data_IF_703375819990
#
_entry.id   IF_703375819990
#
_cell.length_a   1.000
_cell.length_b   1.000
_cell.length_c   1.000
_cell.angle_alpha   90.00
_cell.angle_beta   90.00
_cell.angle_gamma   90.00
#
_symmetry.space_group_name_H-M   'P 1'
#
loop_
_entity.id
_entity.type
_entity.pdbx_description
1 polymer ?
#
# COMPACT_ATOMS: atom_id res chain seq x y z
N UNK A 1 5.53 1.12 -18.12
CA UNK A 1 4.57 0.67 -17.54
C UNK A 1 5.25 -0.29 -16.35
N UNK A 2 4.53 0.37 -15.20
CA UNK A 2 5.20 -0.56 -14.18
C UNK A 2 5.13 -2.02 -13.72
N UNK A 3 6.02 -2.44 -13.38
CA UNK A 3 6.09 -4.35 -13.17
C UNK A 3 4.89 -4.51 -12.01
N UNK A 4 4.16 -5.39 -12.06
CA UNK A 4 3.57 -6.27 -11.37
C UNK A 4 4.46 -6.51 -10.24
N UNK A 5 3.56 -6.21 -9.21
CA UNK A 5 4.27 -6.66 -8.11
C UNK A 5 3.74 -7.79 -7.17
N UNK A 6 4.50 -9.13 -7.15
CA UNK A 6 4.01 -10.29 -6.71
C UNK A 6 4.60 -10.56 -4.82
N UNK A 7 3.74 -10.53 -4.44
CA UNK A 7 4.69 -11.23 -3.27
C UNK A 7 3.90 -12.69 -2.97
N UNK A 8 5.42 -13.56 -2.91
CA UNK A 8 4.94 -15.12 -2.39
C UNK A 8 5.18 -15.20 -1.46
N UNK A 9 4.63 -16.12 -1.07
CA UNK A 9 4.65 -16.98 0.77
C UNK A 9 4.23 -18.18 0.56
N UNK A 10 5.71 -18.88 1.11
CA UNK A 10 5.78 -20.57 0.89
C UNK A 10 6.65 -20.75 1.58
N UNK A 11 6.24 -21.95 3.06
CA UNK A 11 7.44 -22.90 3.78
C UNK A 11 8.35 -22.98 2.97
N UNK A 12 8.19 -23.89 1.50
CA UNK A 12 9.17 -24.55 1.21
C UNK A 12 10.26 -23.65 -0.03
N UNK A 13 11.65 -23.85 0.43
CA UNK A 13 12.79 -22.62 -0.35
C UNK A 13 12.80 -23.10 -1.69
N UNK A 14 12.59 -24.69 -2.22
CA UNK A 14 12.60 -24.93 -3.72
C UNK A 14 11.56 -24.32 -4.21
N UNK A 15 10.53 -24.01 -4.04
CA UNK A 15 9.20 -23.62 -4.38
C UNK A 15 9.14 -22.36 -4.59
N UNK A 16 9.82 -21.65 -3.38
CA UNK A 16 10.04 -19.88 -3.35
C UNK A 16 11.35 -19.57 -4.68
N UNK A 17 12.14 -20.29 -4.77
CA UNK A 17 13.04 -20.24 -5.80
C UNK A 17 12.44 -20.83 -7.26
N UNK A 18 11.89 -21.47 -7.78
CA UNK A 18 11.50 -21.67 -8.58
C UNK A 18 9.82 -20.74 -9.02
N UNK A 19 9.28 -20.30 -8.49
CA UNK A 19 8.37 -19.25 -8.16
C UNK A 19 9.52 -18.22 -8.69
N UNK A 20 10.53 -17.59 -8.15
CA UNK A 20 11.29 -16.43 -8.29
C UNK A 20 11.87 -16.22 -9.59
N UNK A 21 12.15 -17.52 -10.36
CA UNK A 21 12.66 -17.09 -11.42
C UNK A 21 11.65 -17.66 -12.45
N UNK A 22 10.94 -18.10 -12.25
CA UNK A 22 9.60 -18.01 -13.56
C UNK A 22 9.16 -16.94 -13.45
N UNK A 23 8.80 -16.13 -12.85
CA UNK A 23 8.39 -14.84 -12.71
C UNK A 23 9.00 -13.96 -13.32
N UNK A 24 10.53 -14.15 -12.72
CA UNK A 24 11.68 -13.17 -13.31
C UNK A 24 11.85 -13.15 -14.42
N UNK A 25 11.70 -13.91 -14.87
CA UNK A 25 11.68 -14.52 -16.80
C UNK A 25 10.91 -13.12 -17.48
N UNK A 26 10.06 -13.07 -16.94
CA UNK A 26 9.06 -11.95 -17.56
C UNK A 26 9.15 -10.47 -17.08
N UNK A 27 9.88 -9.20 -17.32
CA UNK A 27 10.23 -7.83 -16.92
C UNK A 27 8.75 -7.35 -16.80
N UNK A 28 7.77 -7.81 -16.95
CA UNK A 28 6.45 -7.65 -16.04
C UNK A 28 5.63 -7.91 -15.16
N UNK A 29 6.85 -8.66 -14.35
CA UNK A 29 6.29 -9.00 -13.07
C UNK A 29 8.08 -8.39 -12.11
N UNK A 30 7.84 -8.47 -10.80
CA UNK A 30 8.71 -7.76 -9.65
C UNK A 30 8.85 -8.86 -8.23
N UNK A 31 9.08 -9.77 -8.27
CA UNK A 31 8.67 -10.73 -7.12
C UNK A 31 9.20 -10.41 -5.76
N UNK A 32 9.09 -10.66 -4.67
CA UNK A 32 9.60 -10.92 -3.26
C UNK A 32 9.03 -12.14 -2.41
N UNK A 33 9.26 -13.14 -2.31
CA UNK A 33 9.27 -13.79 -1.51
C UNK A 33 9.67 -14.15 0.02
N UNK A 34 8.92 -14.61 1.25
CA UNK A 34 8.65 -15.02 2.17
C UNK A 34 8.38 -15.96 2.81
N UNK A 35 9.05 -16.73 3.53
CA UNK A 35 8.96 -18.11 4.22
C UNK A 35 7.80 -18.20 5.05
N UNK A 36 7.30 -17.46 5.59
CA UNK A 36 6.17 -17.49 6.49
C UNK A 36 4.86 -16.54 6.62
N UNK A 37 3.80 -16.71 6.84
CA UNK A 37 2.73 -15.74 6.85
C UNK A 37 3.15 -14.30 7.59
N UNK A 38 3.94 -14.48 9.02
CA UNK A 38 4.61 -13.34 9.32
C UNK A 38 5.71 -12.80 8.53
N UNK A 39 6.54 -13.32 8.25
CA UNK A 39 7.27 -12.41 7.25
C UNK A 39 6.51 -11.64 6.48
N UNK A 40 5.43 -12.44 5.94
CA UNK A 40 4.47 -11.71 4.51
C UNK A 40 4.14 -10.03 5.83
N UNK A 41 2.94 -10.40 6.41
CA UNK A 41 3.00 -9.26 7.12
C UNK A 41 4.02 -8.04 7.47
N UNK A 42 5.14 -8.72 7.87
CA UNK A 42 5.79 -7.83 7.64
C UNK A 42 6.65 -7.19 6.75
N UNK A 43 6.26 -7.81 5.85
CA UNK A 43 7.09 -7.39 4.48
C UNK A 43 5.95 -6.45 3.72
N UNK A 44 4.59 -6.17 3.89
CA UNK A 44 3.62 -5.45 3.38
C UNK A 44 3.36 -4.21 4.23
N UNK A 45 4.55 -3.38 4.82
CA UNK A 45 4.83 -2.63 5.86
C UNK A 45 5.43 -1.73 5.11
N UNK A 46 6.20 -2.23 4.37
CA UNK A 46 7.52 -1.01 3.53
C UNK A 46 7.40 -1.63 1.80
N UNK A 47 6.46 -2.70 1.49
CA UNK A 47 6.48 -3.25 0.48
C UNK A 47 4.87 -3.44 -0.48
N UNK A 48 4.14 -2.58 -0.50
CA UNK A 48 2.72 -2.80 -1.68
C UNK A 48 2.60 -4.08 -2.33
N UNK A 49 2.73 -4.98 -2.44
CA UNK A 49 1.98 -6.31 -3.72
C UNK A 49 1.11 -5.61 -4.18
N UNK A 50 0.78 -5.81 -5.51
CA UNK A 50 -0.06 -6.22 -6.58
C UNK A 50 -1.21 -7.11 -6.52
N UNK A 51 -0.30 -7.85 -6.55
CA UNK A 51 -0.52 -9.54 -6.25
C UNK A 51 -0.71 -10.61 -5.18
N UNK A 52 -0.58 -11.61 -4.44
CA UNK A 52 -0.05 -12.29 -3.41
C UNK A 52 -0.42 -13.60 -4.12
N UNK A 53 0.64 -14.27 -3.75
CA UNK A 53 0.65 -15.79 -4.10
C UNK A 53 0.55 -16.55 -2.67
N UNK A 54 -0.20 -17.40 -2.47
CA UNK A 54 -0.29 -17.83 -0.73
C UNK A 54 -0.20 -19.76 -1.11
N UNK A 55 0.54 -19.94 -0.27
CA UNK A 55 0.95 -21.24 0.54
C UNK A 55 -0.37 -21.38 1.15
N UNK A 56 -0.94 -22.33 1.12
CA UNK A 56 -2.06 -22.98 2.37
C UNK A 56 -1.71 -23.45 3.36
N UNK A 57 -0.21 -24.24 3.39
CA UNK A 57 -0.07 -25.41 3.75
C UNK A 57 0.81 -25.16 4.41
N UNK A 58 1.17 -23.78 5.28
CA UNK A 58 2.37 -23.49 6.23
C UNK A 58 2.20 -23.69 7.83
N UNK A 59 3.80 -23.92 8.08
CA UNK A 59 3.48 -23.96 9.50
C UNK A 59 3.32 -22.47 10.37
N UNK A 60 2.94 -22.74 11.75
CA UNK A 60 2.58 -21.48 12.79
C UNK A 60 1.28 -21.03 11.80
N UNK A 61 1.40 -20.07 11.10
CA UNK A 61 0.11 -19.27 10.33
C UNK A 61 0.52 -19.85 9.16
N UNK A 62 -1.25 -20.64 8.84
CA UNK A 62 -1.33 -21.09 7.66
C UNK A 62 -2.04 -19.80 6.71
N UNK A 63 -2.11 -20.84 5.18
CA UNK A 63 -2.94 -19.22 4.18
C UNK A 63 -4.11 -18.86 4.60
N UNK A 64 -4.79 -19.85 4.99
CA UNK A 64 -6.44 -19.24 5.46
C UNK A 64 -5.90 -17.76 6.55
N UNK A 65 -5.26 -18.17 7.28
CA UNK A 65 -4.95 -16.78 8.56
C UNK A 65 -4.27 -16.20 7.97
N UNK A 66 -3.33 -16.07 7.37
CA UNK A 66 -2.54 -15.05 6.70
C UNK A 66 -3.46 -14.09 5.87
N UNK A 67 -4.48 -15.07 5.20
CA UNK A 67 -5.33 -13.92 4.29
C UNK A 67 -6.18 -13.41 5.70
N UNK A 68 -6.83 -13.91 6.38
CA UNK A 68 -7.67 -12.97 6.92
C UNK A 68 -7.14 -12.04 7.72
N UNK A 69 -5.82 -12.22 8.08
CA UNK A 69 -4.78 -11.14 8.55
C UNK A 69 -4.80 -9.73 7.49
N UNK A 70 -4.40 -10.16 6.28
CA UNK A 70 -4.01 -9.37 5.18
C UNK A 70 -5.42 -8.46 5.30
N UNK A 71 -6.43 -8.98 5.17
CA UNK A 71 -8.04 -8.27 5.08
C UNK A 71 -8.02 -7.04 6.24
N UNK A 72 -7.31 -7.53 7.18
CA UNK A 72 -7.63 -6.32 8.57
C UNK A 72 -6.98 -5.23 8.38
N UNK A 73 -5.56 -5.11 7.41
CA UNK A 73 -4.78 -4.07 6.86
C UNK A 73 -5.46 -3.66 6.05
N UNK A 74 -5.89 -2.01 5.65
CA UNK A 74 -6.06 -0.88 5.00
C UNK A 74 -5.18 -0.97 3.97
N UNK A 75 -4.05 -1.35 3.81
CA UNK A 75 -2.82 -1.64 2.44
C UNK A 75 -2.87 -2.74 1.68
N UNK A 76 -3.65 -3.79 2.07
CA UNK A 76 -3.70 -5.12 2.09
C UNK A 76 -4.82 -5.74 1.70
N UNK A 77 -5.77 -5.26 2.19
CA UNK A 77 -7.15 -5.79 2.25
C UNK A 77 -7.65 -6.09 0.98
N UNK A 78 -7.51 -4.94 -0.27
CA UNK A 78 -7.90 -4.95 -1.48
C UNK A 78 -7.12 -5.63 -2.63
N UNK A 79 -5.87 -5.98 -1.64
CA UNK A 79 -4.77 -7.11 -2.62
C UNK A 79 -5.36 -8.56 -2.99
N UNK A 80 -5.74 -8.78 -4.49
CA UNK A 80 -6.14 -9.91 -5.07
C UNK A 80 -5.03 -10.81 -4.51
N UNK A 81 -5.27 -12.22 -3.22
CA UNK A 81 -4.95 -13.48 -3.10
C UNK A 81 -5.15 -14.45 -4.18
N UNK A 82 -3.77 -15.08 -4.57
CA UNK A 82 -4.00 -16.28 -4.95
C UNK A 82 -3.75 -17.67 -4.24
N UNK A 83 -4.72 -18.60 -3.73
CA UNK A 83 -3.95 -19.19 -3.09
C UNK A 83 -2.98 -20.81 -3.97
N UNK A 84 -1.65 -21.08 -3.00
CA UNK A 84 -1.05 -22.22 -4.18
C UNK A 84 -1.68 -23.30 -3.43
N UNK A 85 -1.82 -24.82 -3.43
CA UNK A 85 -2.26 -25.55 -3.09
C UNK A 85 -2.49 -26.91 -3.83
N UNK A 86 -1.27 -28.24 -3.13
CA UNK A 86 -1.19 -29.34 -3.65
C UNK A 86 -2.77 -29.99 -4.06
N UNK A 87 -3.89 -29.63 -3.14
CA UNK A 87 -5.27 -30.39 -3.48
C UNK A 87 -6.15 -29.14 -3.74
N UNK A 88 -6.54 -29.13 -5.17
CA UNK A 88 -7.22 -28.69 -6.38
C UNK A 88 -8.72 -29.15 -6.63
N UNK A 89 -9.14 -29.59 -5.43
CA UNK A 89 -10.52 -30.13 -5.64
C UNK A 89 -11.61 -29.25 -5.42
N UNK A 90 -12.47 -29.72 -6.21
CA UNK A 90 -14.08 -28.34 -6.70
C UNK A 90 -14.66 -27.99 -5.43
N UNK A 91 -14.12 -28.75 -4.38
CA UNK A 91 -15.45 -28.34 -2.93
C UNK A 91 -14.31 -27.24 -2.34
N UNK A 92 -12.66 -27.72 -2.42
CA UNK A 92 -11.62 -26.54 -1.89
C UNK A 92 -11.44 -25.10 -2.65
N UNK A 93 -11.77 -25.19 -3.76
CA UNK A 93 -11.98 -24.38 -4.23
C UNK A 93 -12.77 -22.98 -4.05
N UNK A 94 -13.83 -23.37 -4.19
CA UNK A 94 -15.48 -23.15 -3.70
C UNK A 94 -15.04 -22.26 -1.79
N UNK A 95 -14.20 -23.49 -1.37
CA UNK A 95 -14.15 -22.99 -0.05
C UNK A 95 -13.12 -21.44 -0.08
N UNK A 96 -12.31 -21.86 -1.00
CA UNK A 96 -11.05 -20.46 -1.03
C UNK A 96 -11.26 -19.84 -0.98
N UNK A 97 -12.66 -19.62 -2.38
CA UNK A 97 -13.43 -18.11 -2.99
C UNK A 97 -14.18 -17.55 -2.00
N UNK A 98 -14.91 -18.56 -0.95
CA UNK A 98 -15.65 -17.96 0.33
C UNK A 98 -14.83 -17.25 1.07
N UNK A 99 -13.47 -17.53 1.48
CA UNK A 99 -12.80 -16.37 2.17
C UNK A 99 -12.45 -15.48 1.82
N UNK A 100 -12.79 -15.18 0.26
CA UNK A 100 -12.32 -14.32 -0.49
C UNK A 100 -10.96 -13.47 -1.05
N UNK A 101 -10.59 -15.02 -1.67
CA UNK A 101 -8.98 -15.62 -2.47
C UNK A 101 -9.60 -15.20 -3.91
N UNK A 102 -8.40 -14.81 -4.90
CA UNK A 102 -9.46 -14.34 -6.06
C UNK A 102 -8.74 -15.73 -6.97
N UNK A 103 -8.76 -16.85 -6.71
CA UNK A 103 -8.56 -17.88 -7.47
C UNK A 103 -7.21 -19.03 -6.28
N UNK A 104 -7.29 -19.81 -7.38
CA UNK A 104 -6.44 -20.74 -6.74
C UNK A 104 -5.51 -21.81 -7.83
N UNK A 105 -4.06 -21.75 -7.53
CA UNK A 105 -3.19 -22.39 -8.64
C UNK A 105 -3.17 -23.73 -7.84
N UNK A 106 -2.78 -24.97 -8.57
CA UNK A 106 -2.79 -26.17 -8.37
C UNK A 106 -1.28 -26.40 -8.17
N UNK A 107 -0.41 -26.91 -7.37
CA UNK A 107 0.87 -27.57 -6.98
C UNK A 107 0.67 -29.31 -7.50
N UNK A 108 1.55 -29.96 -8.11
CA UNK A 108 3.32 -28.88 -8.52
C UNK A 108 1.82 -27.70 -10.31
N UNK A 109 2.67 -27.02 -10.11
CA UNK A 109 2.40 -26.30 -11.47
C UNK A 109 3.78 -26.25 -12.67
N UNK A 110 3.17 -26.44 -13.73
CA UNK A 110 4.67 -25.86 -14.65
C UNK A 110 5.03 -24.57 -14.52
N UNK A 111 6.61 -24.30 -14.45
CA UNK A 111 6.97 -22.89 -14.31
C UNK A 111 6.86 -21.90 -15.57
N UNK A 112 6.97 -22.89 -16.34
CA UNK A 112 6.88 -22.09 -18.01
C UNK A 112 5.76 -21.40 -18.04
N UNK A 113 4.62 -22.02 -17.52
CA UNK A 113 3.26 -21.24 -17.76
C UNK A 113 2.90 -20.44 -16.61
N UNK A 114 3.35 -20.69 -14.82
CA UNK A 114 3.46 -19.62 -13.89
C UNK A 114 2.81 -18.27 -13.93
N UNK A 115 4.12 -17.53 -15.12
CA UNK A 115 3.70 -15.90 -15.11
C UNK A 115 1.97 -15.78 -16.60
N UNK A 116 2.02 -16.76 -17.19
CA UNK A 116 0.85 -16.61 -17.66
C UNK A 116 -0.72 -16.74 -16.66
N UNK A 117 -0.42 -17.91 -15.90
CA UNK A 117 -1.30 -17.71 -14.67
C UNK A 117 -2.06 -16.96 -13.85
N UNK A 118 -0.38 -16.34 -13.34
CA UNK A 118 -0.80 -15.00 -12.72
C UNK A 118 -1.02 -13.84 -12.90
N UNK A 119 -0.57 -13.76 -14.60
CA UNK A 119 -1.46 -12.24 -15.00
C UNK A 119 -2.76 -12.14 -15.37
N UNK A 120 -3.53 -13.80 -15.08
CA UNK A 120 -4.95 -13.96 -15.38
C UNK A 120 -5.50 -13.00 -14.19
N UNK A 121 -4.94 -12.94 -12.72
CA UNK A 121 -4.99 -12.40 -11.60
C UNK A 121 -4.91 -11.35 -10.92
N UNK A 122 -3.74 -10.58 -12.02
CA UNK A 122 -3.16 -9.40 -11.77
C UNK A 122 -4.19 -8.24 -12.03
N UNK A 123 -4.04 -7.27 -10.99
CA UNK A 123 -4.91 -6.16 -11.47
C UNK A 123 -5.11 -5.14 -12.84
N UNK A 124 -5.71 -4.96 -13.24
CA UNK A 124 -5.60 -4.04 -14.62
C UNK A 124 -4.77 -2.68 -14.09
N UNK A 125 -4.25 -2.31 -14.92
CA UNK A 125 -3.28 -0.80 -14.69
C UNK A 125 -4.30 0.04 -13.97
N UNK A 126 -5.37 0.21 -14.27
CA UNK A 126 -6.39 1.06 -13.75
C UNK A 126 -6.45 1.12 -12.37
N UNK A 127 -6.72 -0.31 -12.10
CA UNK A 127 -6.95 -0.66 -10.67
C UNK A 127 -6.15 -0.66 -9.45
N UNK A 128 -4.60 -0.65 -10.47
CA UNK A 128 -3.38 -0.48 -9.80
C UNK A 128 -3.31 0.87 -9.33
N UNK A 129 -3.29 2.06 -10.13
CA UNK A 129 -3.11 3.25 -10.08
C UNK A 129 -4.71 3.97 -9.19
N UNK A 130 -5.31 3.08 -8.94
CA UNK A 130 -6.69 3.59 -7.99
C UNK A 130 -6.06 3.15 -6.37
N UNK A 131 -5.34 1.43 -6.27
CA UNK A 131 -5.01 1.17 -5.20
C UNK A 131 -3.68 2.15 -4.35
N UNK A 132 -3.02 2.41 -5.51
CA UNK A 132 -1.96 3.25 -4.98
C UNK A 132 -2.19 4.70 -4.45
N UNK A 133 -3.37 5.21 -5.56
CA UNK A 133 -3.71 6.44 -5.00
C UNK A 133 -4.33 6.58 -3.64
N UNK A 134 -5.11 5.51 -3.22
CA UNK A 134 -5.79 4.79 -1.33
C UNK A 134 -4.93 5.18 -1.11
N UNK A 135 -4.05 3.94 -0.58
CA UNK A 135 -3.06 4.17 -0.09
C UNK A 135 -2.29 5.40 -0.28
N UNK A 136 -2.17 6.54 -0.36
CA UNK A 136 -1.46 7.78 -0.59
C UNK A 136 -2.45 8.23 0.17
N UNK A 137 -3.63 8.85 0.16
CA UNK A 137 -5.05 8.94 0.33
C UNK A 137 -5.05 8.57 2.71
N UNK A 138 -4.68 7.21 2.81
CA UNK A 138 -4.35 6.59 4.14
C UNK A 138 -3.32 7.52 4.48
N UNK A 139 -2.06 7.37 4.08
CA UNK A 139 -0.72 8.01 4.80
C UNK A 139 -0.88 9.37 4.58
N UNK A 140 -1.85 10.29 4.09
CA UNK A 140 -2.03 11.74 4.47
C UNK A 140 -3.29 11.89 5.37
N UNK A 141 -3.85 10.96 5.70
CA UNK A 141 -4.35 11.38 6.71
C UNK A 141 -3.72 10.87 8.12
N UNK A 142 -2.96 10.06 8.44
CA UNK A 142 -2.17 10.12 8.96
C UNK A 142 -1.28 11.05 9.18
N UNK A 143 -0.75 11.65 8.51
CA UNK A 143 -0.43 13.24 8.18
C UNK A 143 -0.98 14.22 8.83
N UNK A 144 -1.64 14.50 8.32
CA UNK A 144 -3.21 15.53 8.89
C UNK A 144 -3.07 15.40 9.81
N UNK A 145 -3.36 14.10 10.49
CA UNK A 145 -2.98 14.32 12.75
C UNK A 145 -1.96 14.51 12.79
N UNK A 146 -0.73 14.79 12.27
CA UNK A 146 0.62 15.21 13.05
C UNK A 146 0.36 16.49 13.05
N UNK A 147 0.15 17.16 11.37
CA UNK A 147 0.10 18.42 11.25
C UNK A 147 -0.96 19.15 12.33
N UNK A 148 -2.01 18.56 12.50
CA UNK A 148 -3.20 18.97 13.55
C UNK A 148 -2.27 19.02 15.13
N UNK A 149 -1.57 18.46 15.30
CA UNK A 149 -1.11 18.13 16.75
C UNK A 149 0.04 19.79 17.14
N UNK A 150 0.92 19.81 15.59
CA UNK A 150 1.78 20.16 15.10
C UNK A 150 1.11 21.91 14.96
N UNK A 151 -0.33 22.48 15.09
CA UNK A 151 -0.59 23.31 14.21
C UNK A 151 -1.36 23.83 16.21
N UNK A 152 -1.25 22.98 17.08
CA UNK A 152 -1.30 23.22 18.42
C UNK A 152 -0.36 23.81 19.14
N UNK A 153 1.09 22.97 18.85
CA UNK A 153 2.21 23.50 19.49
C UNK A 153 2.54 24.81 18.84
N UNK A 154 2.25 25.45 17.75
CA UNK A 154 3.01 26.69 17.05
C UNK A 154 1.66 27.85 17.67
N UNK A 155 0.33 27.47 17.57
CA UNK A 155 -0.43 28.32 18.15
C UNK A 155 -0.08 28.89 19.71
N UNK A 156 0.50 28.19 20.34
CA UNK A 156 1.03 28.38 21.54
C UNK A 156 1.84 28.52 22.07
N UNK A 157 2.86 28.88 21.09
CA UNK A 157 3.86 29.24 20.73
C UNK A 157 5.31 28.61 21.22
N UNK A 158 5.10 26.99 22.05
CA UNK A 158 6.00 26.39 22.74
C UNK A 158 6.40 25.71 21.19
N UNK A 159 7.96 26.11 21.52
CA UNK A 159 8.98 25.19 20.58
C UNK A 159 8.43 25.18 19.03
N UNK A 160 7.61 26.57 19.02
CA UNK A 160 7.47 27.28 17.67
C UNK A 160 8.16 26.71 16.54
N UNK A 161 9.91 27.17 16.75
CA UNK A 161 10.38 26.44 15.65
C UNK A 161 10.95 25.33 15.34
N UNK A 162 10.86 24.48 16.26
CA UNK A 162 11.05 22.59 15.91
C UNK A 162 9.33 22.00 15.04
N UNK A 163 8.45 22.91 15.80
CA UNK A 163 7.52 22.84 15.23
C UNK A 163 7.18 22.52 13.78
N UNK A 164 7.44 24.23 13.14
CA UNK A 164 8.11 24.74 12.12
C UNK A 164 8.48 23.78 11.24
N UNK A 165 9.89 23.27 11.66
CA UNK A 165 10.69 22.33 10.94
C UNK A 165 10.05 20.85 10.59
N UNK A 166 8.84 20.32 11.61
CA UNK A 166 8.40 18.93 11.26
C UNK A 166 7.35 19.30 10.33
N UNK A 167 6.45 20.60 10.12
CA UNK A 167 5.49 20.98 9.12
C UNK A 167 6.72 21.12 7.77
N UNK A 168 7.33 21.45 7.68
CA UNK A 168 7.61 21.75 6.47
C UNK A 168 8.65 20.52 5.81
N UNK A 169 8.82 19.67 6.68
CA UNK A 169 9.34 18.01 5.82
C UNK A 169 8.34 17.29 5.59
N UNK A 170 6.88 17.06 6.44
CA UNK A 170 5.91 17.04 5.95
C UNK A 170 5.06 17.43 5.08
N UNK A 171 5.13 18.78 4.94
CA UNK A 171 4.98 19.18 3.24
C UNK A 171 5.20 19.17 2.56
N UNK A 172 6.63 18.94 2.63
CA UNK A 172 7.82 18.57 1.02
C UNK A 172 7.08 17.54 1.03
N UNK A 173 7.22 16.18 2.02
CA UNK A 173 6.55 15.10 1.52
C UNK A 173 5.37 14.60 0.98
N UNK A 174 4.30 15.41 1.40
CA UNK A 174 3.18 15.68 0.65
C UNK A 174 2.63 16.19 -0.32
N UNK A 175 3.82 17.53 -0.50
CA UNK A 175 3.68 18.14 -1.87
C UNK A 175 4.01 17.14 -3.31
N UNK A 176 5.30 16.51 -3.19
CA UNK A 176 5.59 15.73 -3.86
C UNK A 176 4.98 14.64 -4.57
N UNK A 177 4.69 13.42 -2.99
CA UNK A 177 3.89 12.10 -3.96
C UNK A 177 2.32 12.48 -4.18
N UNK A 178 1.65 13.82 -3.15
CA UNK A 178 0.27 14.19 -4.29
C UNK A 178 0.45 14.82 -5.62
N UNK A 179 1.47 14.98 -5.94
CA UNK A 179 1.20 15.58 -7.56
C UNK A 179 1.66 14.14 -8.47
N UNK A 180 2.24 13.26 -7.95
CA UNK A 180 2.62 11.95 -8.30
C UNK A 180 1.43 11.22 -8.47
N UNK A 181 0.31 10.75 -7.52
CA UNK A 181 -1.00 10.65 -7.78
C UNK A 181 -2.38 11.22 -8.06
N UNK A 182 -1.61 12.22 -8.91
CA UNK A 182 -2.55 13.72 -9.62
C UNK A 182 -3.44 14.18 -8.51
N UNK A 183 -3.37 14.32 -7.04
CA UNK A 183 -4.19 14.89 -6.21
C UNK A 183 -3.13 16.59 -6.22
N UNK A 184 -3.98 17.34 -7.18
CA UNK A 184 -2.71 18.41 -7.68
C UNK A 184 -3.31 19.53 -6.61
N UNK A 185 -4.64 19.51 -5.84
CA UNK A 185 -4.81 20.38 -5.21
C UNK A 185 -3.97 20.27 -3.66
N UNK A 186 -4.05 18.91 -2.95
CA UNK A 186 -3.24 18.66 -1.97
C UNK A 186 -1.78 19.24 -2.60
N UNK A 187 -1.25 18.79 -3.55
CA UNK A 187 -0.03 18.97 -3.66
C UNK A 187 0.22 20.93 -3.90
N UNK A 188 -0.62 21.03 -4.07
CA UNK A 188 -0.46 23.11 -4.55
C UNK A 188 -0.54 23.73 -2.52
N UNK A 189 -1.94 22.95 -2.36
CA UNK A 189 -1.99 23.35 -0.70
C UNK A 189 -0.41 23.18 -0.17
N UNK A 190 -0.10 21.91 -0.13
CA UNK A 190 0.96 21.46 0.55
C UNK A 190 2.44 21.87 0.47
N UNK A 191 2.63 22.55 -0.78
CA UNK A 191 3.49 23.10 -1.40
C UNK A 191 3.62 25.07 -0.84
N UNK A 192 2.41 25.20 -0.74
CA UNK A 192 2.35 26.75 -0.10
C UNK A 192 2.73 26.86 1.59
N UNK A 193 2.38 25.61 1.95
CA UNK A 193 3.01 25.30 3.56
C UNK A 193 3.89 25.35 3.64
N UNK A 194 4.83 24.80 2.69
CA UNK A 194 6.05 24.32 2.89
C UNK A 194 6.88 25.43 2.48
N UNK A 195 6.35 26.72 1.42
CA UNK A 195 7.03 27.62 1.16
C UNK A 195 6.69 28.89 2.86
N UNK A 196 5.56 28.49 3.73
CA UNK A 196 5.39 29.53 4.28
C UNK A 196 6.04 29.26 5.84
N UNK A 197 5.99 28.14 5.69
CA UNK A 197 7.32 27.94 7.07
C UNK A 197 8.16 28.16 7.18
N UNK A 198 9.18 28.18 5.98
CA UNK A 198 10.74 28.39 5.55
C UNK A 198 10.68 29.93 5.65
N UNK A 199 9.58 30.72 4.77
CA UNK A 199 9.77 31.67 4.62
C UNK A 199 10.34 33.12 5.94
N UNK A 200 10.99 33.52 5.69
CA UNK A 200 11.71 34.58 6.92
C UNK A 200 10.54 35.62 7.09
N UNK A 201 10.25 35.71 8.30
CA UNK A 201 9.08 36.45 8.74
C UNK A 201 7.90 36.27 8.54
N UNK A 202 7.78 35.27 8.40
CA UNK A 202 6.00 34.71 8.05
C UNK A 202 5.38 35.36 9.20
N UNK A 203 3.91 35.28 9.64
CA UNK A 203 3.50 35.74 10.90
C UNK A 203 3.17 33.88 11.05
N UNK A 204 3.00 33.58 12.53
CA UNK A 204 2.35 32.43 12.77
C UNK A 204 0.78 32.01 12.30
N UNK A 205 0.04 33.29 11.89
CA UNK A 205 -1.23 33.07 12.04
C UNK A 205 -1.10 32.67 10.46
N UNK A 206 0.00 33.29 9.41
CA UNK A 206 -0.30 33.01 8.04
C UNK A 206 -0.01 31.26 8.10
N UNK A 207 0.97 30.96 8.65
CA UNK A 207 1.21 29.64 8.35
C UNK A 207 0.11 28.49 8.88
N UNK A 208 -0.27 28.63 9.86
CA UNK A 208 -1.72 28.25 10.20
C UNK A 208 -3.18 27.87 9.81
N UNK A 209 -3.30 29.57 8.88
CA UNK A 209 -4.87 28.99 7.69
C UNK A 209 -4.12 28.67 6.64
N UNK A 210 -2.64 28.15 5.81
CA UNK A 210 -2.65 27.88 5.21
C UNK A 210 -2.31 26.13 5.55
N UNK A 211 -1.73 25.82 6.42
CA UNK A 211 -2.00 24.49 7.37
C UNK A 211 -3.64 23.93 7.43
N UNK A 212 -4.58 24.45 8.10
CA UNK A 212 -5.98 24.24 8.02
C UNK A 212 -6.63 24.18 6.74
N UNK A 213 -5.73 24.56 5.54
CA UNK A 213 -6.18 24.60 4.79
C UNK A 213 -6.02 23.30 3.91
N UNK A 214 -4.77 22.73 4.09
CA UNK A 214 -4.28 21.43 3.70
C UNK A 214 -4.87 20.47 4.36
N UNK A 215 -5.46 20.37 5.73
CA UNK A 215 -5.88 19.64 6.25
C UNK A 215 -7.11 19.46 6.01
N UNK A 216 -8.05 20.52 5.57
CA UNK A 216 -9.38 20.31 5.11
C UNK A 216 -9.45 19.86 3.58
N UNK A 217 -8.39 19.75 2.70
CA UNK A 217 -8.00 19.51 1.51
C UNK A 217 -8.09 17.73 1.55
N UNK A 218 -7.09 17.26 2.35
CA UNK A 218 -7.10 15.88 2.08
C UNK A 218 -8.19 15.10 3.25
N UNK A 219 -8.71 15.79 3.83
CA UNK A 219 -10.19 15.77 4.61
C UNK A 219 -11.09 15.13 3.49
N UNK A 220 -11.14 16.54 2.62
CA UNK A 220 -12.44 16.37 1.09
C UNK A 220 -11.99 15.31 0.47
N UNK A 221 -11.04 15.00 -0.50
CA UNK A 221 -10.39 14.17 -0.98
C UNK A 221 -10.87 12.73 -0.59
N UNK A 222 -10.35 12.43 0.95
CA UNK A 222 -10.84 11.26 1.56
C UNK A 222 -12.20 10.76 1.32
N UNK A 223 -13.18 11.68 1.64
CA UNK A 223 -14.19 11.07 1.63
C UNK A 223 -14.83 11.35 -0.35
N UNK A 224 -14.53 12.30 -1.09
CA UNK A 224 -14.61 11.73 -2.43
C UNK A 224 -14.36 10.12 -3.17
N UNK A 225 -12.76 10.18 -2.70
CA UNK A 225 -12.71 8.65 -3.37
C UNK A 225 -13.15 7.23 -2.45
N UNK A 226 -14.06 7.51 -0.95
CA UNK A 226 -14.78 6.60 -0.72
C UNK A 226 -15.92 6.34 -1.14
N UNK A 227 -16.53 7.42 -1.83
CA UNK A 227 -17.95 7.24 -2.49
C UNK A 227 -17.83 7.16 -3.98
N UNK A 228 -16.81 6.85 -4.42
CA UNK A 228 -16.39 6.55 -5.49
C UNK A 228 -16.27 4.89 -6.05
#
# INVERSE_FOLDING_TARGET
MGSVRVLHVDDEPDIREVVEISLGLDPAFAVRSCASGGDALAATADWSPDLILLDVMMPDMDGPMTLARLRERPQTAAVPVVFMTARAQASELDRFLALGAAGVIAKPFDPMTLAALVRRYAPAAETRIATLRNGFLVRARTDAQVLTELRSEIADERDASAALHQVETLAHGLSEAAGIYGFHRISADAGALEDAAVAPGTAAADVLQVLDALIAGIGAESVRTADA
#
